data_IF_053880923476
#
_entry.id   IF_053880923476
#
_cell.length_a   1.000
_cell.length_b   1.000
_cell.length_c   1.000
_cell.angle_alpha   90.00
_cell.angle_beta   90.00
_cell.angle_gamma   90.00
#
_symmetry.space_group_name_H-M   'P 1'
#
loop_
_entity.id
_entity.type
_entity.pdbx_description
1 polymer ?
#
# COMPACT_ATOMS: atom_id res chain seq x y z
N UNK A 1 -9.24 20.04 -16.05
CA UNK A 1 -9.82 19.28 -15.14
C UNK A 1 -11.03 19.86 -14.36
N UNK A 2 -12.50 18.98 -14.76
CA UNK A 2 -13.74 19.76 -14.09
C UNK A 2 -13.23 19.04 -12.63
N UNK A 3 -13.34 19.65 -11.46
CA UNK A 3 -13.13 19.11 -9.95
C UNK A 3 -14.69 18.02 -9.73
N UNK A 4 -15.56 18.06 -10.40
CA UNK A 4 -16.93 17.30 -10.25
C UNK A 4 -16.71 15.97 -10.94
N UNK A 5 -15.98 15.72 -11.96
CA UNK A 5 -15.65 14.00 -12.22
C UNK A 5 -14.71 13.55 -11.43
N UNK A 6 -13.94 13.95 -11.01
CA UNK A 6 -12.83 13.19 -9.96
C UNK A 6 -13.40 12.98 -9.11
N UNK A 7 -14.36 13.86 -8.50
CA UNK A 7 -15.26 13.55 -6.83
C UNK A 7 -16.04 12.36 -6.60
N UNK A 8 -16.56 12.09 -8.26
CA UNK A 8 -17.82 11.28 -8.44
C UNK A 8 -16.99 9.90 -8.72
N UNK A 9 -16.05 10.15 -9.06
CA UNK A 9 -15.34 8.87 -9.88
C UNK A 9 -14.92 7.99 -8.33
N UNK A 10 -13.86 9.33 -7.40
CA UNK A 10 -13.37 8.63 -5.94
C UNK A 10 -14.36 7.77 -5.65
N UNK A 11 -15.35 8.52 -5.22
CA UNK A 11 -16.31 8.07 -4.32
C UNK A 11 -17.37 6.52 -4.93
N UNK A 12 -16.77 6.41 -6.41
CA UNK A 12 -17.00 5.54 -7.37
C UNK A 12 -15.85 4.24 -6.88
N UNK A 13 -15.37 4.43 -6.73
CA UNK A 13 -13.86 3.59 -6.70
C UNK A 13 -13.54 3.17 -4.90
N UNK A 14 -14.09 3.75 -4.25
CA UNK A 14 -13.88 3.57 -3.00
C UNK A 14 -14.97 2.62 -2.45
N UNK A 15 -16.40 3.07 -3.43
CA UNK A 15 -17.49 1.74 -2.85
C UNK A 15 -17.23 0.76 -3.72
N UNK A 16 -16.67 0.46 -4.61
CA UNK A 16 -15.98 -1.04 -5.30
C UNK A 16 -15.31 -1.68 -4.87
N UNK A 17 -13.83 -0.93 -4.29
CA UNK A 17 -13.34 -1.26 -3.80
C UNK A 17 -13.47 -1.70 -2.66
N UNK A 18 -14.44 -1.30 -1.64
CA UNK A 18 -15.21 -2.15 -0.24
C UNK A 18 -16.08 -2.93 -0.79
N UNK A 19 -16.69 -2.74 -1.70
CA UNK A 19 -17.53 -3.92 -2.10
C UNK A 19 -16.53 -5.35 -2.25
N UNK A 20 -15.69 -5.05 -3.03
CA UNK A 20 -14.70 -6.82 -3.29
C UNK A 20 -13.90 -7.09 -2.49
N UNK A 21 -13.33 -6.01 -1.27
CA UNK A 21 -13.06 -6.41 -0.36
C UNK A 21 -13.88 -7.14 0.90
N UNK A 22 -15.60 -6.54 0.64
CA UNK A 22 -16.55 -7.48 1.40
C UNK A 22 -16.81 -8.15 0.48
N UNK A 23 -16.72 -8.87 -0.60
CA UNK A 23 -17.11 -10.04 -0.85
C UNK A 23 -16.07 -11.36 -0.52
N UNK A 24 -14.52 -11.28 -0.55
CA UNK A 24 -13.44 -11.47 -0.18
C UNK A 24 -13.54 -12.10 1.49
N UNK A 25 -13.97 -11.25 1.74
CA UNK A 25 -14.04 -11.29 3.21
C UNK A 25 -15.62 -12.08 4.14
N UNK A 26 -16.14 -11.90 3.15
CA UNK A 26 -17.63 -13.11 4.17
C UNK A 26 -17.17 -14.30 2.99
N UNK A 27 -15.95 -14.37 2.22
CA UNK A 27 -15.66 -15.87 1.83
C UNK A 27 -14.67 -16.64 2.50
N UNK A 28 -14.37 -15.39 3.95
CA UNK A 28 -13.01 -16.02 5.09
C UNK A 28 -11.62 -15.55 4.51
N UNK A 29 -11.83 -14.56 3.35
CA UNK A 29 -10.57 -14.47 3.03
C UNK A 29 -10.16 -12.85 3.29
N UNK A 30 -9.75 -12.94 3.94
CA UNK A 30 -8.62 -11.50 4.50
C UNK A 30 -7.57 -10.87 3.73
N UNK A 31 -7.93 -10.30 2.34
CA UNK A 31 -7.33 -10.25 1.96
C UNK A 31 -7.29 -8.62 2.00
N UNK A 32 -6.62 -7.23 2.28
CA UNK A 32 -7.13 -6.16 1.85
C UNK A 32 -7.15 -5.59 0.79
N UNK A 33 -7.89 -4.58 0.19
CA UNK A 33 -7.67 -3.46 -1.22
C UNK A 33 -7.22 -2.22 -0.51
N UNK A 34 -6.17 -1.85 -1.57
CA UNK A 34 -5.78 -0.53 -1.68
C UNK A 34 -6.13 -0.03 -2.52
N UNK A 35 -6.49 1.48 -1.87
CA UNK A 35 -7.47 2.29 -2.86
C UNK A 35 -5.96 3.84 -2.84
N UNK A 36 -5.60 3.86 -4.48
CA UNK A 36 -4.86 5.42 -4.36
C UNK A 36 -5.92 6.54 -3.94
N UNK A 37 -5.12 6.99 -3.38
CA UNK A 37 -5.68 8.75 -3.31
C UNK A 37 -4.72 9.28 -3.85
N UNK A 38 -5.70 10.88 -4.54
CA UNK A 38 -4.90 12.08 -5.29
C UNK A 38 -4.55 12.98 -4.19
N UNK A 39 -3.85 14.00 -4.33
CA UNK A 39 -3.55 15.52 -3.53
C UNK A 39 -4.54 16.05 -3.68
N UNK A 40 -5.75 16.65 -4.90
CA UNK A 40 -6.88 16.76 -5.06
C UNK A 40 -7.75 16.47 -4.12
N UNK A 41 -8.24 15.05 -3.75
CA UNK A 41 -8.69 14.58 -2.76
C UNK A 41 -8.94 14.71 -1.97
N UNK A 42 -7.54 15.00 -1.23
CA UNK A 42 -7.51 15.78 0.47
C UNK A 42 -8.01 17.25 0.28
N UNK A 43 -7.95 17.87 -1.01
CA UNK A 43 -8.21 19.02 -0.96
C UNK A 43 -9.87 19.62 -0.86
N UNK A 44 -10.37 18.65 -1.85
CA UNK A 44 -11.99 18.77 -2.10
C UNK A 44 -13.21 18.01 -1.41
N UNK A 45 -12.34 16.83 -0.78
CA UNK A 45 -13.49 16.08 0.51
C UNK A 45 -13.25 15.64 1.39
N UNK A 46 -14.46 15.18 1.83
CA UNK A 46 -13.99 14.87 3.33
C UNK A 46 -13.94 13.04 3.38
N UNK A 47 -12.74 12.78 3.09
CA UNK A 47 -12.89 11.56 2.94
C UNK A 47 -12.84 10.37 4.47
N UNK A 48 -12.63 10.80 5.18
CA UNK A 48 -12.89 10.02 6.36
C UNK A 48 -14.59 9.73 6.22
N UNK A 49 -15.52 10.75 5.83
CA UNK A 49 -16.87 10.11 5.86
C UNK A 49 -17.26 9.53 4.95
N UNK A 50 -16.67 9.61 3.41
CA UNK A 50 -16.57 9.06 2.25
C UNK A 50 -16.59 7.17 2.44
N UNK A 51 -15.48 6.93 3.20
CA UNK A 51 -14.67 5.92 4.14
C UNK A 51 -15.62 4.99 5.07
N UNK A 52 -16.07 5.97 6.15
CA UNK A 52 -16.95 5.31 6.84
C UNK A 52 -18.25 4.54 6.41
N UNK A 53 -18.73 5.45 5.62
CA UNK A 53 -20.52 4.96 4.53
C UNK A 53 -19.71 4.29 3.80
N UNK A 54 -19.15 3.92 2.73
CA UNK A 54 -18.12 2.98 2.59
C UNK A 54 -18.09 1.78 3.24
N UNK A 55 -17.22 1.78 4.88
CA UNK A 55 -17.05 0.03 4.80
C UNK A 55 -18.59 -0.02 6.00
N UNK A 56 -19.32 0.96 6.42
CA UNK A 56 -20.65 0.46 7.04
C UNK A 56 -21.89 -0.08 6.17
N UNK A 57 -21.72 0.40 5.22
CA UNK A 57 -22.60 0.17 3.89
C UNK A 57 -22.58 -1.47 3.65
N UNK A 58 -21.39 -1.98 3.51
CA UNK A 58 -20.69 -3.00 3.12
C UNK A 58 -20.44 -3.88 4.27
N UNK A 59 -20.96 -3.55 5.40
CA UNK A 59 -20.18 -3.99 6.51
C UNK A 59 -18.91 -4.75 6.97
N UNK A 60 -18.01 -3.91 6.74
CA UNK A 60 -16.28 -4.57 6.64
C UNK A 60 -15.15 -3.68 7.36
N UNK A 61 -14.84 -4.69 8.11
CA UNK A 61 -13.72 -3.91 8.99
C UNK A 61 -13.08 -2.96 8.24
N UNK A 62 -12.57 -2.09 8.89
CA UNK A 62 -11.31 -1.07 8.30
C UNK A 62 -10.08 -1.52 7.91
N UNK A 63 -9.63 -2.65 8.45
CA UNK A 63 -8.43 -3.32 8.37
C UNK A 63 -8.27 -4.14 7.28
N UNK A 64 -9.52 -4.11 6.61
CA UNK A 64 -9.61 -4.27 4.54
C UNK A 64 -9.64 -3.88 4.06
N UNK A 65 -9.52 -2.49 4.25
CA UNK A 65 -8.99 -1.84 3.64
C UNK A 65 -7.82 -0.55 3.75
N UNK A 66 -6.74 -0.54 2.99
CA UNK A 66 -5.40 0.54 2.56
C UNK A 66 -5.82 1.66 1.98
N UNK A 67 -5.09 2.89 2.29
CA UNK A 67 -5.19 3.70 1.26
C UNK A 67 -3.96 4.19 0.95
N UNK A 68 -3.31 4.58 -0.43
CA UNK A 68 -2.00 4.64 -1.03
C UNK A 68 -1.76 5.81 -1.36
N UNK A 69 -0.87 6.43 -0.88
CA UNK A 69 -0.38 8.15 -1.37
C UNK A 69 0.57 8.58 -2.10
N UNK A 70 0.94 8.96 -2.74
CA UNK A 70 2.14 9.67 -3.04
C UNK A 70 2.78 10.63 -2.39
N UNK A 71 3.95 10.52 -2.32
CA UNK A 71 5.08 11.35 -1.90
C UNK A 71 4.77 13.35 -1.91
N UNK A 72 3.98 13.55 -3.02
CA UNK A 72 3.39 14.79 -3.68
C UNK A 72 2.33 15.06 -2.67
N UNK A 73 1.35 14.09 -2.27
CA UNK A 73 0.17 14.40 -1.64
C UNK A 73 -0.03 15.16 -0.13
N UNK A 74 1.56 15.45 0.32
CA UNK A 74 1.70 15.59 1.67
C UNK A 74 2.24 16.95 1.45
N UNK A 75 2.59 17.91 0.29
CA UNK A 75 3.43 19.02 0.41
C UNK A 75 2.13 20.26 0.26
N UNK A 76 1.40 20.21 -0.13
CA UNK A 76 0.16 21.21 -0.51
C UNK A 76 -0.20 22.27 0.76
N UNK A 77 -0.79 20.52 1.99
CA UNK A 77 -1.51 21.26 2.97
C UNK A 77 -1.08 19.73 4.52
N UNK A 78 -0.09 20.05 5.00
CA UNK A 78 0.21 18.98 6.04
C UNK A 78 -0.67 18.84 6.80
N UNK A 79 -1.10 19.88 7.15
CA UNK A 79 -2.12 19.96 8.52
C UNK A 79 -3.50 19.59 8.25
N UNK A 80 -4.01 19.52 7.18
CA UNK A 80 -5.24 18.54 6.69
C UNK A 80 -5.15 17.59 6.40
N UNK A 81 -4.05 16.97 5.72
CA UNK A 81 -3.77 16.00 4.98
C UNK A 81 -3.53 14.88 6.23
N UNK A 82 -2.55 15.25 6.99
CA UNK A 82 -2.26 14.85 8.66
C UNK A 82 -3.92 14.07 9.22
N UNK A 83 -4.88 15.56 9.28
CA UNK A 83 -5.71 15.13 10.26
C UNK A 83 -6.92 14.09 9.56
N UNK A 84 -6.64 14.50 7.79
CA UNK A 84 -7.78 13.02 7.37
C UNK A 84 -7.29 11.90 7.25
N UNK A 85 -5.78 11.62 7.07
CA UNK A 85 -4.58 10.29 7.53
C UNK A 85 -5.23 9.75 9.02
N UNK A 86 -5.19 10.82 9.94
CA UNK A 86 -5.63 10.07 11.31
C UNK A 86 -6.74 9.86 11.67
N UNK A 87 -7.85 10.44 11.25
CA UNK A 87 -9.43 10.14 11.20
C UNK A 87 -9.29 8.81 9.96
N UNK A 88 -8.70 8.36 9.25
CA UNK A 88 -8.73 6.79 8.20
C UNK A 88 -8.16 6.20 9.24
N UNK A 89 -7.29 6.01 9.79
CA UNK A 89 -6.66 5.33 10.95
C UNK A 89 -7.44 5.02 11.87
N UNK A 90 -7.99 6.25 12.35
CA UNK A 90 -9.30 5.73 13.34
C UNK A 90 -9.91 4.86 13.28
N UNK A 91 -10.48 4.80 11.67
CA UNK A 91 -11.54 4.26 11.28
C UNK A 91 -10.89 2.68 11.26
N UNK A 92 -9.73 2.16 11.34
CA UNK A 92 -8.62 0.90 11.15
C UNK A 92 -8.25 1.15 9.99
N UNK A 93 -8.04 1.92 8.82
CA UNK A 93 -7.44 2.07 7.43
C UNK A 93 -5.84 1.39 7.78
N UNK A 94 -5.89 0.60 6.73
CA UNK A 94 -3.44 1.30 6.72
C UNK A 94 -3.45 2.54 6.09
N UNK A 95 -2.73 3.14 6.19
CA UNK A 95 -2.12 3.91 5.09
C UNK A 95 -0.24 3.75 4.79
N UNK A 96 -0.58 3.81 3.51
CA UNK A 96 0.70 3.67 3.11
C UNK A 96 1.34 4.93 2.34
N UNK A 97 2.52 4.80 2.08
CA UNK A 97 3.07 5.97 1.55
C UNK A 97 3.67 5.43 -0.09
N UNK A 98 3.28 5.80 -1.42
CA UNK A 98 3.40 4.81 -2.73
C UNK A 98 4.77 5.54 -2.94
N UNK A 99 5.58 5.12 -4.57
CA UNK A 99 6.51 5.69 -5.51
C UNK A 99 7.56 6.24 -4.36
N UNK A 100 7.87 6.04 -3.11
CA UNK A 100 8.86 6.23 -2.27
C UNK A 100 9.92 6.78 -2.79
N UNK A 101 10.69 7.86 -2.74
CA UNK A 101 12.06 8.10 -3.53
C UNK A 101 12.30 8.93 -4.80
N UNK A 102 11.05 8.80 -5.63
CA UNK A 102 11.04 9.05 -6.71
C UNK A 102 10.60 10.80 -6.99
N UNK A 103 10.10 11.14 -5.67
CA UNK A 103 10.00 12.82 -5.46
C UNK A 103 11.04 13.34 -4.75
N UNK A 104 10.73 14.97 -4.22
CA UNK A 104 11.81 15.72 -3.67
C UNK A 104 10.76 15.48 -2.17
N UNK A 105 11.44 14.49 -1.72
CA UNK A 105 10.50 13.87 0.38
C UNK A 105 11.28 15.02 1.35
N UNK A 106 10.57 15.93 1.82
CA UNK A 106 11.34 16.06 2.88
C UNK A 106 10.59 15.68 3.64
N UNK A 107 11.87 14.50 4.02
CA UNK A 107 12.03 13.90 5.29
C UNK A 107 11.60 14.28 6.63
N UNK A 108 11.39 15.57 6.57
CA UNK A 108 11.01 16.53 8.03
C UNK A 108 9.50 16.12 7.95
N UNK A 109 8.89 15.75 7.04
CA UNK A 109 7.38 15.70 7.50
C UNK A 109 6.86 14.24 7.20
N UNK A 110 7.44 13.53 7.18
CA UNK A 110 7.35 12.19 7.41
C UNK A 110 7.28 11.19 8.51
N UNK A 111 7.91 11.51 9.44
CA UNK A 111 8.10 11.73 10.67
C UNK A 111 6.17 11.84 11.58
N UNK A 112 5.68 13.13 10.97
CA UNK A 112 4.50 13.61 11.29
C UNK A 112 3.29 13.03 11.32
N UNK A 113 3.29 11.54 9.76
CA UNK A 113 2.41 11.47 8.92
C UNK A 113 2.21 9.99 9.93
N UNK A 114 1.06 9.53 10.10
CA UNK A 114 0.38 8.88 10.82
C UNK A 114 0.67 7.81 9.69
N UNK A 115 1.41 7.23 9.03
CA UNK A 115 2.05 6.23 8.29
C UNK A 115 2.01 4.53 8.58
N UNK A 116 2.04 3.96 7.86
CA UNK A 116 2.64 2.02 8.55
C UNK A 116 3.17 1.48 7.60
N UNK A 117 2.92 1.59 5.98
CA UNK A 117 3.94 1.16 4.97
C UNK A 117 4.75 2.20 4.12
N UNK A 118 5.41 1.94 4.14
CA UNK A 118 6.19 2.43 2.60
C UNK A 118 6.70 1.78 1.59
N UNK A 119 6.14 2.50 0.32
CA UNK A 119 6.77 1.40 -1.32
C UNK A 119 7.68 1.81 -1.50
N UNK A 120 8.31 1.32 -1.50
CA UNK A 120 9.26 1.42 -2.37
C UNK A 120 9.63 1.40 -4.00
N UNK A 121 9.68 2.37 -4.76
CA UNK A 121 9.59 2.24 -6.40
C UNK A 121 9.67 1.62 -7.19
N UNK A 122 9.64 0.79 -7.97
CA UNK A 122 9.76 -0.62 -9.44
C UNK A 122 11.01 0.03 -10.02
N UNK A 123 11.56 1.80 -9.62
CA UNK A 123 12.45 2.03 -10.69
C UNK A 123 13.76 2.14 -10.22
N UNK A 124 13.48 1.77 -8.61
CA UNK A 124 15.01 1.36 -7.87
C UNK A 124 14.76 -0.38 -8.01
N UNK A 125 14.28 -0.69 -7.52
CA UNK A 125 13.68 -2.45 -6.98
C UNK A 125 13.97 -3.36 -8.07
N UNK A 126 13.72 -2.52 -9.84
CA UNK A 126 14.15 -3.16 -11.19
C UNK A 126 15.54 -3.29 -10.99
N UNK A 127 16.39 -2.38 -10.83
CA UNK A 127 18.23 -2.33 -10.91
C UNK A 127 18.53 -2.71 -9.29
N UNK A 128 18.55 -3.25 -8.32
CA UNK A 128 18.95 -3.55 -7.30
C UNK A 128 20.18 -4.24 -7.01
N UNK A 129 19.95 -4.94 -8.55
CA UNK A 129 21.15 -6.29 -8.62
C UNK A 129 22.42 -5.90 -9.65
N UNK A 130 22.44 -4.72 -10.41
CA UNK A 130 22.84 -4.86 -11.57
C UNK A 130 23.54 -2.88 -11.36
N UNK A 131 22.70 -1.76 -10.65
CA UNK A 131 22.68 -0.90 -10.06
C UNK A 131 23.21 -0.65 -8.89
N UNK A 132 24.74 -0.54 -8.51
CA UNK A 132 24.42 0.17 -7.11
C UNK A 132 24.03 1.18 -6.63
N UNK A 133 23.94 2.24 -7.11
CA UNK A 133 23.54 3.53 -6.93
C UNK A 133 21.83 3.16 -6.50
N UNK A 134 21.16 2.39 -6.78
CA UNK A 134 19.54 1.86 -6.98
C UNK A 134 19.63 1.35 -5.75
N UNK A 135 21.07 0.01 -6.01
CA UNK A 135 20.96 -0.88 -4.03
C UNK A 135 21.11 -0.19 -3.48
N UNK A 136 21.79 1.26 -3.14
CA UNK A 136 22.07 2.16 -2.20
C UNK A 136 21.21 2.95 -1.76
N UNK A 137 20.22 3.53 -2.77
CA UNK A 137 18.87 4.36 -2.64
C UNK A 137 17.77 3.11 -1.96
N UNK A 138 17.51 2.04 -2.54
CA UNK A 138 16.64 1.43 -1.89
C UNK A 138 17.09 0.41 -0.48
N UNK A 139 18.04 0.28 -0.27
CA UNK A 139 18.72 0.18 1.23
C UNK A 139 18.49 1.24 2.23
N UNK A 140 18.85 2.52 1.85
CA UNK A 140 18.67 3.47 2.88
C UNK A 140 17.04 4.09 2.93
N UNK A 141 16.04 3.66 2.35
CA UNK A 141 14.95 3.73 2.06
C UNK A 141 14.67 2.71 3.17
N UNK A 142 14.90 1.59 2.63
CA UNK A 142 14.63 0.03 4.16
C UNK A 142 14.81 0.70 4.88
N UNK A 143 16.04 1.17 5.30
CA UNK A 143 16.76 1.55 6.98
C UNK A 143 15.97 2.82 7.35
N UNK A 144 15.50 3.49 6.68
CA UNK A 144 14.86 4.46 7.00
C UNK A 144 13.65 4.40 7.68
N UNK A 145 12.38 3.78 6.61
CA UNK A 145 11.49 3.09 6.84
C UNK A 145 11.25 2.54 8.29
N UNK A 146 12.48 1.51 8.91
CA UNK A 146 12.35 0.53 10.17
C UNK A 146 12.63 1.68 11.32
N UNK A 147 13.52 2.48 10.97
CA UNK A 147 13.61 3.83 11.91
C UNK A 147 12.46 4.42 12.05
N UNK A 148 11.70 4.61 11.61
CA UNK A 148 10.11 5.06 11.54
C UNK A 148 9.03 4.52 11.74
N UNK A 149 9.80 3.24 12.13
CA UNK A 149 8.69 2.05 12.82
C UNK A 149 7.11 1.79 11.38
N UNK A 150 7.65 1.76 9.98
CA UNK A 150 7.26 1.17 9.26
C UNK A 150 7.64 0.19 8.34
N UNK A 151 6.46 -0.25 8.00
CA UNK A 151 6.53 -2.02 7.38
C UNK A 151 7.10 -1.31 5.95
N UNK A 152 8.35 -1.85 5.29
CA UNK A 152 8.63 -1.57 3.99
C UNK A 152 7.87 -2.93 3.17
N UNK A 153 7.40 -2.50 1.58
CA UNK A 153 6.94 -3.08 0.27
C UNK A 153 7.67 -2.84 -0.60
N UNK A 154 8.35 -3.98 -1.14
CA UNK A 154 9.52 -3.41 -2.33
C UNK A 154 8.43 -3.86 -3.33
N UNK A 155 8.27 -2.55 -4.55
CA UNK A 155 7.15 -2.75 -5.77
C UNK A 155 8.57 -3.83 -7.45
N UNK A 156 7.64 -3.93 -8.06
CA UNK A 156 7.87 -4.24 -9.30
C UNK A 156 8.98 -5.19 -9.60
N UNK A 157 9.00 -6.27 -8.40
CA UNK A 157 10.30 -7.85 -8.13
C UNK A 157 9.75 -8.18 -9.17
N UNK A 158 10.35 -8.77 -9.93
CA UNK A 158 10.42 -9.45 -11.10
C UNK A 158 11.77 -10.56 -10.85
N UNK A 159 12.72 -10.69 -10.61
CA UNK A 159 13.45 -11.60 -10.30
C UNK A 159 13.69 -12.62 -9.11
N UNK A 160 14.03 -13.68 -8.68
CA UNK A 160 14.16 -14.47 -7.30
C UNK A 160 15.65 -13.48 -7.08
N UNK A 161 16.51 -13.28 -7.76
CA UNK A 161 17.92 -12.39 -7.37
C UNK A 161 17.64 -11.55 -6.45
N UNK A 162 16.34 -10.51 -7.21
CA UNK A 162 15.71 -9.63 -6.41
C UNK A 162 15.35 -9.75 -4.93
N UNK A 163 14.48 -10.60 -5.31
CA UNK A 163 13.79 -11.22 -3.99
C UNK A 163 14.79 -11.75 -3.21
N UNK A 164 15.95 -12.06 -3.05
CA UNK A 164 16.72 -12.41 -2.42
C UNK A 164 17.73 -11.08 -1.38
N UNK A 165 18.02 -10.42 -2.19
CA UNK A 165 18.35 -8.94 -2.24
C UNK A 165 17.69 -8.34 -0.59
N UNK A 166 16.61 -8.75 -1.38
CA UNK A 166 15.49 -7.96 -0.51
C UNK A 166 15.29 -8.40 1.04
N UNK A 167 15.38 -9.79 1.43
CA UNK A 167 15.12 -10.48 2.20
C UNK A 167 16.44 -10.27 3.01
N UNK A 168 17.49 -10.29 2.60
CA UNK A 168 18.86 -10.00 3.33
C UNK A 168 18.96 -8.69 3.50
N UNK A 169 17.84 -7.56 3.39
CA UNK A 169 18.18 -6.12 4.43
C UNK A 169 16.46 -6.29 5.20
N UNK A 170 15.92 -7.06 5.22
CA UNK A 170 14.70 -7.40 6.03
C UNK A 170 13.86 -6.72 5.69
N UNK A 171 13.58 -6.63 4.47
CA UNK A 171 12.46 -6.04 3.52
C UNK A 171 10.85 -6.94 3.86
N UNK A 172 9.86 -6.42 4.57
CA UNK A 172 8.61 -7.40 5.40
C UNK A 172 7.88 -7.87 4.13
N UNK A 173 7.75 -6.94 2.58
CA UNK A 173 7.52 -7.64 1.88
C UNK A 173 7.17 -7.09 0.46
N UNK A 174 6.75 -7.66 -0.50
CA UNK A 174 6.98 -7.24 -1.83
C UNK A 174 6.05 -7.99 -2.81
N UNK A 175 5.63 -7.02 -4.06
CA UNK A 175 4.84 -7.58 -5.34
C UNK A 175 5.53 -7.32 -6.64
N UNK A 176 5.26 -7.86 -7.63
CA UNK A 176 5.52 -7.35 -8.65
C UNK A 176 5.24 -9.08 -9.66
N UNK A 177 5.92 -9.34 -10.81
CA UNK A 177 5.33 -9.98 -11.74
C UNK A 177 6.68 -11.32 -11.33
N UNK A 178 7.26 -11.45 -10.48
CA UNK A 178 7.65 -12.86 -10.32
C UNK A 178 6.87 -13.39 -8.86
N UNK A 179 5.53 -12.87 -8.69
CA UNK A 179 4.78 -13.34 -8.21
C UNK A 179 3.54 -13.62 -9.06
N UNK A 180 3.08 -12.80 -9.39
CA UNK A 180 1.95 -12.90 -10.32
C UNK A 180 1.20 -11.61 -10.87
N UNK A 181 1.38 -11.46 -12.43
CA UNK A 181 1.01 -10.45 -13.11
C UNK A 181 -0.25 -9.66 -12.44
N UNK A 182 -1.36 -8.53 -13.00
CA UNK A 182 -2.49 -8.27 -12.24
C UNK A 182 -3.51 -9.35 -12.34
N UNK A 183 -4.02 -9.32 -11.82
CA UNK A 183 -5.21 -10.65 -11.78
C UNK A 183 -6.79 -10.29 -11.74
N UNK A 184 -7.67 -10.70 -12.63
CA UNK A 184 -9.45 -10.45 -12.17
C UNK A 184 -9.42 -10.85 -10.99
N UNK A 185 -10.25 -9.85 -10.34
CA UNK A 185 -10.80 -10.21 -8.69
C UNK A 185 -11.05 -11.95 -8.51
N UNK A 186 -11.95 -12.46 -9.64
CA UNK A 186 -12.25 -13.43 -9.55
C UNK A 186 -11.47 -14.92 -9.45
N UNK A 187 -9.86 -14.29 -10.05
CA UNK A 187 -8.60 -15.12 -9.78
C UNK A 187 -8.13 -15.51 -8.60
N UNK A 188 -8.09 -14.01 -7.40
CA UNK A 188 -7.54 -13.79 -6.34
C UNK A 188 -7.67 -14.86 -5.44
N UNK A 189 -9.06 -15.40 -4.87
CA UNK A 189 -8.48 -16.49 -4.15
C UNK A 189 -7.81 -17.57 -4.15
N UNK A 190 -7.41 -17.41 -5.95
CA UNK A 190 -7.13 -19.67 -6.40
C UNK A 190 -5.61 -18.72 -5.96
N UNK A 191 -5.67 -17.67 -6.28
CA UNK A 191 -4.03 -17.14 -5.83
C UNK A 191 -3.38 -17.53 -4.09
N UNK A 192 -4.36 -16.53 -3.50
CA UNK A 192 -4.22 -16.89 -2.04
C UNK A 192 -4.21 -18.08 -1.25
N UNK A 193 -4.85 -18.90 -2.19
CA UNK A 193 -4.81 -20.50 -1.29
C UNK A 193 -3.57 -20.90 -1.44
N UNK A 194 -3.09 -20.92 -2.98
CA UNK A 194 -1.47 -21.25 -3.28
C UNK A 194 -0.54 -20.97 -2.28
N UNK A 195 -0.53 -19.59 -2.35
CA UNK A 195 0.47 -19.47 -1.43
C UNK A 195 0.54 -19.81 -0.06
N UNK A 196 -0.98 -19.58 0.73
CA UNK A 196 -0.95 -20.21 1.54
C UNK A 196 -0.86 -21.61 1.90
N UNK A 197 -0.83 -22.47 1.37
CA UNK A 197 -0.12 -23.75 1.07
C UNK A 197 1.37 -23.85 1.57
N UNK A 198 1.81 -22.86 0.44
CA UNK A 198 3.30 -23.11 0.59
C UNK A 198 4.12 -22.72 1.88
N UNK A 199 3.02 -21.79 2.93
CA UNK A 199 3.78 -21.21 3.81
C UNK A 199 3.77 -22.23 5.05
N UNK A 200 2.27 -23.29 4.84
CA UNK A 200 2.32 -24.02 5.69
C UNK A 200 3.13 -25.74 5.44
N UNK A 201 3.34 -25.76 4.72
CA UNK A 201 4.74 -26.86 4.34
C UNK A 201 6.04 -26.64 5.17
N UNK A 202 6.23 -24.94 5.34
CA UNK A 202 7.54 -24.80 5.29
C UNK A 202 7.73 -24.84 7.48
N UNK A 203 6.75 -24.37 7.54
CA UNK A 203 6.59 -24.69 9.51
C UNK A 203 6.36 -26.02 9.82
N UNK A 204 6.32 -27.55 9.01
CA UNK A 204 6.40 -28.42 9.39
C UNK A 204 7.80 -29.18 9.28
N UNK A 205 8.59 -28.68 8.48
CA UNK A 205 9.95 -29.31 8.78
C UNK A 205 10.82 -28.56 8.88
N UNK A 206 10.45 -27.81 10.33
CA UNK A 206 11.52 -26.92 10.99
C UNK A 206 11.15 -28.00 12.25
N UNK A 207 10.72 -29.06 12.83
CA UNK A 207 10.58 -29.54 13.61
C UNK A 207 11.36 -30.91 13.68
#
# INVERSE_FOLDING_TARGET
EEGGLINELSEWIINEGCKQAARWFRQGLEIPVAINLSPLQFTEQNLPDIFYDALRRNNLPGRMIGVEITENCVIDDLHRTNHQLSMLRALGLEVSIDDFGTGYSSLSYLHQLPIQVIKIDRSFIGQVTDNPESATIADAIIKLSHSLGATVVAEGVETEEQLAWLKERKCEAAQGYYFSPALPPAKIPTLASVTFQASSKNSRQAG
#
